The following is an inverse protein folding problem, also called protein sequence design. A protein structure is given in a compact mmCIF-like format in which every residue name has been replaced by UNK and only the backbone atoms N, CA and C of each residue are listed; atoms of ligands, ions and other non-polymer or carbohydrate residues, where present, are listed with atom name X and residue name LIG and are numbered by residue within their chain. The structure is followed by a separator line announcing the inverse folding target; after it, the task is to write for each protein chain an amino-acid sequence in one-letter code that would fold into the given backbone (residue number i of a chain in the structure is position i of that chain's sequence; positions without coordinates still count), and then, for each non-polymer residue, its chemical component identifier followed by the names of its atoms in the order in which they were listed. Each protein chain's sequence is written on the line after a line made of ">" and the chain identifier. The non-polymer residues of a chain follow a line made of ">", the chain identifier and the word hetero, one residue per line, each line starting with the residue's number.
data_IF_177104086351
#
_entry.id   IF_177104086351
#
_cell.length_a   1.000
_cell.length_b   1.000
_cell.length_c   1.000
_cell.angle_alpha   90.00
_cell.angle_beta   90.00
_cell.angle_gamma   90.00
#
_symmetry.space_group_name_H-M   'P 1'
#
loop_
_entity.id
_entity.type
_entity.pdbx_description
1 polymer ?
#
# COMPACT_ATOMS: atom_id res chain seq x y z
N UNK A 1 54.42 -21.13 42.87
CA UNK A 1 53.67 -20.20 42.46
C UNK A 1 52.42 -20.69 41.67
N UNK A 2 51.00 -20.18 42.29
CA UNK A 2 50.47 -19.95 42.94
C UNK A 2 50.27 -19.07 41.28
N UNK A 3 48.86 -19.01 41.41
CA UNK A 3 47.46 -19.24 41.69
C UNK A 3 46.04 -19.52 41.02
N UNK A 4 45.77 -20.62 41.05
CA UNK A 4 43.87 -20.94 40.79
C UNK A 4 43.01 -19.60 41.50
N UNK A 5 42.09 -19.18 40.69
CA UNK A 5 41.09 -17.84 40.91
C UNK A 5 39.83 -19.04 41.02
N UNK A 6 39.37 -18.79 42.20
CA UNK A 6 38.27 -19.83 42.56
C UNK A 6 36.80 -18.74 42.21
N UNK A 7 35.96 -18.41 41.51
CA UNK A 7 35.69 -17.65 41.43
C UNK A 7 33.94 -18.63 41.97
N UNK A 8 34.00 -17.78 43.97
CA UNK A 8 32.43 -18.50 44.45
C UNK A 8 31.45 -18.28 43.82
N UNK A 9 30.39 -19.06 43.44
CA UNK A 9 28.75 -18.51 43.02
C UNK A 9 28.21 -18.72 44.58
N UNK A 10 27.46 -17.00 44.45
CA UNK A 10 26.53 -16.90 45.95
C UNK A 10 25.52 -16.91 44.85
N UNK A 11 24.34 -17.80 44.92
CA UNK A 11 22.97 -17.13 44.31
C UNK A 11 22.20 -16.48 45.91
N UNK A 12 21.63 -14.98 45.88
CA UNK A 12 21.30 -14.63 46.71
C UNK A 12 19.65 -14.77 45.86
N UNK A 13 18.35 -15.34 46.08
CA UNK A 13 17.03 -14.80 45.72
C UNK A 13 16.81 -13.13 46.33
N UNK A 14 16.69 -12.54 45.71
CA UNK A 14 15.90 -11.30 46.15
C UNK A 14 15.25 -11.50 45.31
N UNK A 15 13.66 -11.58 46.11
CA UNK A 15 12.45 -10.71 45.61
C UNK A 15 12.33 -9.30 45.43
N UNK A 16 12.04 -8.77 44.46
CA UNK A 16 11.67 -7.46 44.34
C UNK A 16 9.62 -7.53 44.56
N UNK A 17 9.63 -6.98 46.35
CA UNK A 17 8.28 -6.42 45.79
C UNK A 17 7.96 -5.51 45.16
N UNK A 18 7.20 -5.56 44.22
CA UNK A 18 6.42 -4.14 43.28
C UNK A 18 5.08 -3.70 43.51
N UNK A 19 4.66 -2.38 43.96
CA UNK A 19 3.31 -2.11 44.35
C UNK A 19 2.62 -2.64 43.18
N UNK A 20 1.65 -2.67 42.98
CA UNK A 20 0.68 -2.91 41.69
C UNK A 20 -0.29 -1.46 41.85
N UNK A 21 0.29 -0.89 41.04
CA UNK A 21 -0.59 0.87 40.23
C UNK A 21 -1.71 0.24 39.50
N UNK A 22 -2.97 0.22 40.16
CA UNK A 22 -4.09 -0.03 39.15
C UNK A 22 -4.04 1.36 38.72
N UNK A 23 -2.99 1.18 37.34
CA UNK A 23 -3.54 2.01 36.24
C UNK A 23 -4.64 1.58 35.19
N UNK A 24 -5.76 2.34 35.19
CA UNK A 24 -6.77 2.14 34.30
C UNK A 24 -6.45 2.28 33.20
N UNK A 25 -6.43 1.10 32.41
CA UNK A 25 -5.51 0.77 31.14
C UNK A 25 -6.68 1.12 30.04
N UNK A 26 -7.06 2.58 29.85
CA UNK A 26 -8.01 2.40 28.37
C UNK A 26 -7.64 1.78 27.65
N UNK A 27 -7.65 0.92 27.26
CA UNK A 27 -8.03 0.06 25.65
C UNK A 27 -8.50 1.31 24.46
N UNK A 28 -7.78 2.04 24.39
CA UNK A 28 -8.57 1.95 22.66
C UNK A 28 -7.99 1.12 22.01
N UNK A 29 -9.15 0.24 21.94
CA UNK A 29 -9.59 -0.08 20.71
C UNK A 29 -9.56 1.09 19.42
N UNK A 30 -8.69 0.75 18.50
CA UNK A 30 -8.59 1.56 17.26
C UNK A 30 -9.70 0.70 16.84
N UNK A 31 -11.38 0.65 17.17
CA UNK A 31 -12.52 0.47 16.00
C UNK A 31 -12.49 0.50 14.66
N UNK A 32 -13.04 -0.18 14.22
CA UNK A 32 -13.00 0.09 12.97
C UNK A 32 -14.33 0.73 12.97
N UNK A 33 -14.47 1.82 11.89
CA UNK A 33 -15.48 2.50 12.02
C UNK A 33 -17.34 2.02 12.05
N UNK A 34 -17.78 2.48 12.70
CA UNK A 34 -19.10 2.07 13.01
C UNK A 34 -20.05 1.85 12.18
N UNK A 35 -20.11 0.64 11.73
CA UNK A 35 -20.97 -0.10 10.20
C UNK A 35 -22.40 0.61 10.19
N UNK A 36 -22.91 1.24 11.32
CA UNK A 36 -24.04 2.41 11.48
C UNK A 36 -23.70 3.60 10.97
N UNK A 37 -22.82 4.25 10.35
CA UNK A 37 -22.80 5.51 9.42
C UNK A 37 -23.36 5.53 8.18
N UNK A 38 -24.67 5.37 7.41
CA UNK A 38 -24.94 5.66 6.15
C UNK A 38 -24.71 5.45 5.30
N UNK A 39 -23.15 6.12 4.75
CA UNK A 39 -22.14 5.65 4.09
C UNK A 39 -21.52 4.58 3.47
N UNK A 40 -21.79 3.33 4.22
CA UNK A 40 -20.62 2.72 3.32
C UNK A 40 -21.45 0.87 3.40
N UNK A 41 -22.06 0.33 3.10
CA UNK A 41 -22.88 -0.48 3.01
C UNK A 41 -23.64 -0.73 1.75
N UNK A 42 -24.00 -1.04 0.74
CA UNK A 42 -24.34 -2.09 0.00
C UNK A 42 -24.83 -3.15 0.66
N UNK A 43 -26.02 -3.30 0.88
CA UNK A 43 -26.29 -4.53 1.67
C UNK A 43 -26.00 -5.50 0.47
N UNK A 44 -25.50 -6.76 0.59
CA UNK A 44 -25.07 -7.69 -0.15
C UNK A 44 -23.29 -8.42 -0.43
N UNK A 45 -22.53 -6.82 -0.32
CA UNK A 45 -20.81 -7.28 -0.80
C UNK A 45 -20.34 -7.45 0.51
N UNK A 46 -20.99 -7.88 1.35
CA UNK A 46 -20.10 -8.05 2.45
C UNK A 46 -19.26 -7.05 3.48
N UNK A 47 -18.83 -7.17 4.78
CA UNK A 47 -18.66 -6.15 5.67
C UNK A 47 -17.49 -5.35 5.36
N UNK A 48 -16.39 -6.01 4.66
CA UNK A 48 -15.41 -5.63 4.01
C UNK A 48 -14.85 -4.49 2.69
N UNK A 49 -16.24 -4.58 2.34
CA UNK A 49 -16.09 -3.72 0.66
C UNK A 49 -16.90 -2.62 0.62
N UNK A 50 -15.83 -1.65 0.71
CA UNK A 50 -16.56 -0.62 0.69
C UNK A 50 -16.93 0.43 -0.28
N UNK A 51 -17.95 0.75 -0.77
CA UNK A 51 -18.54 1.70 -1.80
C UNK A 51 -18.37 3.40 -1.56
N UNK A 52 -17.92 3.77 -2.67
CA UNK A 52 -17.29 4.95 -2.53
C UNK A 52 -18.20 6.15 -3.33
N UNK A 53 -18.52 6.99 -3.38
CA UNK A 53 -19.44 7.63 -4.28
C UNK A 53 -18.91 9.06 -4.36
N UNK A 54 -18.92 9.73 -5.53
CA UNK A 54 -17.93 11.31 -5.41
C UNK A 54 -18.74 12.09 -5.12
N UNK A 55 -19.75 11.71 -4.44
CA UNK A 55 -20.65 13.08 -3.51
C UNK A 55 -20.45 13.03 -2.21
N UNK A 56 -19.81 12.04 -1.47
CA UNK A 56 -19.59 11.74 -0.43
C UNK A 56 -18.50 12.87 0.40
N UNK A 57 -18.54 13.18 1.97
CA UNK A 57 -17.45 14.08 2.15
C UNK A 57 -16.00 13.46 2.30
N UNK A 58 -15.21 13.93 1.25
CA UNK A 58 -13.73 13.04 0.62
C UNK A 58 -13.24 13.49 2.53
N UNK A 59 -13.20 13.95 3.08
CA UNK A 59 -12.57 13.78 4.59
C UNK A 59 -12.94 12.58 4.91
N UNK A 60 -14.40 12.29 5.14
CA UNK A 60 -14.57 10.96 5.88
C UNK A 60 -13.90 9.97 4.87
N UNK A 61 -14.00 10.07 3.84
CA UNK A 61 -13.55 8.68 2.64
C UNK A 61 -12.29 8.41 3.07
N UNK A 62 -11.55 9.65 3.61
CA UNK A 62 -10.24 9.37 3.78
C UNK A 62 -10.09 8.72 5.18
N UNK A 63 -10.38 9.59 5.81
CA UNK A 63 -10.60 9.21 7.86
C UNK A 63 -10.67 7.26 7.12
N UNK A 64 -11.47 6.58 6.58
CA UNK A 64 -11.80 5.41 6.87
C UNK A 64 -10.22 4.76 6.13
N UNK A 65 -10.31 5.17 4.76
CA UNK A 65 -9.25 4.64 4.04
C UNK A 65 -8.09 4.49 5.08
N UNK A 66 -7.84 6.11 5.73
CA UNK A 66 -6.15 5.97 6.25
C UNK A 66 -6.65 4.94 7.77
N UNK A 67 -7.68 4.65 7.94
CA UNK A 67 -8.15 3.88 9.47
C UNK A 67 -7.78 2.33 8.99
N UNK A 68 -8.28 1.97 7.65
CA UNK A 68 -8.00 0.53 6.80
C UNK A 68 -6.48 0.30 7.03
N UNK A 69 -6.05 1.70 6.42
CA UNK A 69 -4.58 1.22 5.97
C UNK A 69 -3.02 1.13 7.36
N UNK A 70 -3.82 1.98 8.41
CA UNK A 70 -3.19 2.09 9.65
C UNK A 70 -2.98 -0.03 9.89
N UNK A 71 -4.02 -0.55 9.87
CA UNK A 71 -4.70 -1.90 9.97
C UNK A 71 -3.92 -2.75 9.50
N UNK A 72 -3.80 -2.35 7.91
CA UNK A 72 -2.95 -3.20 6.82
C UNK A 72 -1.72 -3.06 6.58
N UNK A 73 -1.18 -2.19 7.12
CA UNK A 73 0.35 -1.50 6.69
C UNK A 73 1.91 -2.51 7.57
N UNK A 74 1.31 -2.58 9.17
CA UNK A 74 1.88 -3.42 9.72
C UNK A 74 2.74 -4.57 9.28
N UNK A 75 3.97 -5.08 9.74
CA UNK A 75 4.75 -5.96 9.94
C UNK A 75 3.90 -7.32 10.06
N UNK A 76 3.01 -7.34 10.85
CA UNK A 76 1.50 -7.78 11.76
C UNK A 76 1.12 -8.46 10.74
N UNK A 77 0.51 -7.55 9.75
CA UNK A 77 -0.59 -7.48 8.51
C UNK A 77 -0.38 -8.41 7.72
N UNK A 78 0.78 -8.67 7.66
CA UNK A 78 1.79 -9.28 6.40
C UNK A 78 0.72 -11.21 6.54
N UNK A 79 0.47 -11.41 7.59
CA UNK A 79 -0.36 -12.70 8.03
C UNK A 79 -1.74 -12.30 8.27
N UNK A 80 -2.29 -11.05 8.42
CA UNK A 80 -3.62 -10.82 8.77
C UNK A 80 -5.25 -11.54 8.14
N UNK A 81 -5.80 -12.02 8.54
CA UNK A 81 -6.90 -12.50 8.26
C UNK A 81 -7.63 -11.60 7.15
N UNK A 82 -7.58 -9.99 7.75
CA UNK A 82 -8.49 -9.46 7.31
C UNK A 82 -8.17 -8.98 6.07
N UNK A 83 -9.33 -8.70 5.14
CA UNK A 83 -9.56 -8.66 3.80
C UNK A 83 -10.05 -7.35 3.44
N UNK A 84 -9.73 -6.46 2.72
CA UNK A 84 -10.81 -5.16 2.13
C UNK A 84 -10.60 -5.06 0.54
N UNK A 85 -11.89 -4.75 0.19
CA UNK A 85 -12.22 -3.67 -1.17
C UNK A 85 -12.55 -2.27 -1.10
N UNK A 86 -11.85 -1.84 -1.78
CA UNK A 86 -12.60 -0.41 -1.87
C UNK A 86 -12.35 0.46 -3.45
N UNK A 87 -13.60 0.42 -3.49
CA UNK A 87 -14.66 0.02 -4.57
C UNK A 87 -14.88 1.93 -4.81
N UNK A 88 -15.21 2.40 -5.80
CA UNK A 88 -15.14 3.84 -6.29
C UNK A 88 -15.86 3.66 -7.96
N UNK A 89 -17.32 4.19 -7.13
CA UNK A 89 -18.33 5.04 -8.76
C UNK A 89 -17.41 5.70 -9.62
N UNK A 90 -17.88 6.09 -10.77
CA UNK A 90 -17.57 7.31 -11.63
C UNK A 90 -17.62 8.15 -10.93
N UNK A 91 -16.91 8.93 -11.24
CA UNK A 91 -16.50 10.31 -10.91
C UNK A 91 -15.04 10.59 -9.98
N UNK A 92 -15.10 11.95 -9.50
CA UNK A 92 -13.68 12.89 -8.88
C UNK A 92 -13.52 12.62 -7.55
N UNK A 93 -12.39 11.95 -7.46
CA UNK A 93 -11.99 12.12 -5.81
C UNK A 93 -10.50 12.75 -5.25
N UNK A 94 -10.55 13.93 -4.47
CA UNK A 94 -9.32 14.08 -3.99
C UNK A 94 -8.86 13.62 -3.19
N UNK A 95 -7.95 12.34 -3.04
CA UNK A 95 -7.54 11.07 -1.86
C UNK A 95 -6.25 10.88 -2.04
N UNK A 96 -6.03 10.17 -1.19
CA UNK A 96 -4.34 9.76 -0.88
C UNK A 96 -4.53 8.23 -0.47
N UNK A 97 -4.78 7.66 -1.21
CA UNK A 97 -4.80 5.95 -0.99
C UNK A 97 -3.65 5.11 -1.12
N UNK A 98 -2.90 4.86 0.38
CA UNK A 98 -2.23 4.10 0.87
C UNK A 98 -2.39 2.60 1.08
N UNK A 99 -2.24 1.44 0.35
CA UNK A 99 -2.85 -0.01 -0.20
C UNK A 99 -1.54 -0.86 0.68
N UNK A 100 -1.77 -1.33 1.99
CA UNK A 100 -1.68 -1.92 2.32
C UNK A 100 -1.46 -3.33 1.85
N UNK A 101 -1.13 -4.40 2.59
CA UNK A 101 -1.57 -5.96 2.30
C UNK A 101 -3.28 -6.22 2.27
N UNK A 102 -3.48 -7.07 1.29
CA UNK A 102 -4.70 -7.70 1.35
C UNK A 102 -5.90 -6.36 0.68
N UNK A 103 -5.41 -5.17 0.36
CA UNK A 103 -6.79 -4.15 -0.27
C UNK A 103 -6.13 -4.21 -1.87
N UNK A 104 -7.76 -4.03 -2.06
CA UNK A 104 -7.79 -3.84 -3.29
C UNK A 104 -8.50 -2.39 -3.36
N UNK A 105 -7.98 -2.22 -4.70
CA UNK A 105 -8.66 -0.68 -5.06
C UNK A 105 -9.20 -0.44 -6.56
N UNK A 106 -10.35 -0.55 -6.29
CA UNK A 106 -11.50 -0.72 -8.05
C UNK A 106 -12.18 0.44 -7.97
N UNK A 107 -12.22 1.17 -9.72
CA UNK A 107 -13.18 1.95 -10.13
C UNK A 107 -14.07 1.07 -10.96
N UNK A 108 -15.27 1.56 -10.74
CA UNK A 108 -16.33 0.71 -11.30
C UNK A 108 -16.71 1.52 -12.35
N UNK A 109 -15.94 1.70 -13.44
CA UNK A 109 -16.37 2.59 -14.33
C UNK A 109 -16.24 2.03 -15.89
N UNK A 110 -16.57 1.79 -16.42
CA UNK A 110 -16.49 1.21 -17.56
C UNK A 110 -14.92 1.61 -18.55
N UNK A 111 -14.48 2.72 -18.33
CA UNK A 111 -13.20 2.85 -18.74
C UNK A 111 -12.43 3.45 -17.60
N UNK A 112 -11.23 3.47 -17.40
CA UNK A 112 -10.28 4.13 -16.43
C UNK A 112 -10.53 5.44 -16.14
N UNK A 113 -10.75 6.11 -17.11
CA UNK A 113 -10.81 7.57 -16.73
C UNK A 113 -12.31 7.78 -16.34
N UNK A 114 -13.32 6.89 -15.88
CA UNK A 114 -14.72 7.39 -15.13
C UNK A 114 -14.61 7.38 -13.89
N UNK A 115 -13.02 6.68 -13.21
CA UNK A 115 -12.73 7.01 -12.23
C UNK A 115 -11.27 8.07 -11.42
N UNK A 116 -11.29 9.15 -11.37
CA UNK A 116 -10.28 9.40 -11.42
C UNK A 116 -9.95 10.12 -9.54
N UNK A 117 -9.04 9.40 -9.31
CA UNK A 117 -8.19 10.14 -8.08
C UNK A 117 -7.19 11.38 -8.50
N UNK A 118 -7.82 12.22 -7.76
CA UNK A 118 -6.89 12.97 -7.63
C UNK A 118 -6.00 13.28 -6.26
N UNK A 119 -4.87 13.42 -6.63
CA UNK A 119 -3.69 12.99 -5.42
C UNK A 119 -3.34 11.63 -5.81
N UNK A 120 -3.22 10.42 -4.83
CA UNK A 120 -2.34 9.20 -4.95
C UNK A 120 -2.80 7.94 -4.79
N UNK A 121 -2.55 6.99 -5.50
CA UNK A 121 -2.50 5.37 -4.81
C UNK A 121 -1.49 5.21 -5.19
N UNK A 122 -0.93 4.61 -3.59
CA UNK A 122 0.42 4.43 -3.40
C UNK A 122 0.51 2.78 -2.18
N UNK A 123 1.92 2.65 -2.56
CA UNK A 123 2.62 1.25 -1.76
C UNK A 123 3.56 2.01 -1.59
N UNK A 124 4.25 2.18 -0.66
CA UNK A 124 5.60 2.50 -0.13
C UNK A 124 6.09 1.93 1.44
N UNK A 125 7.40 2.42 1.51
CA UNK A 125 7.54 1.46 2.46
C UNK A 125 6.96 2.32 4.31
N UNK A 126 6.92 1.56 5.10
CA UNK A 126 6.81 2.61 6.52
C UNK A 126 7.95 3.39 7.05
N UNK A 127 9.23 3.04 6.03
CA UNK A 127 10.03 3.68 7.02
C UNK A 127 10.45 5.54 6.28
N UNK A 128 10.13 6.14 7.30
CA UNK A 128 10.49 7.53 6.80
C UNK A 128 11.49 7.67 5.72
N UNK A 129 11.31 8.54 4.94
CA UNK A 129 12.42 9.00 3.55
C UNK A 129 12.50 7.14 3.04
N UNK A 130 12.31 6.19 2.85
CA UNK A 130 11.78 5.13 2.53
C UNK A 130 12.32 4.23 2.40
N UNK A 131 12.39 3.14 2.38
CA UNK A 131 13.25 1.75 2.73
C UNK A 131 12.72 0.79 1.63
N UNK A 132 13.56 -1.22 2.06
CA UNK A 132 13.04 -2.36 1.26
C UNK A 132 11.36 -2.17 1.32
N UNK A 133 11.27 -2.55 0.22
CA UNK A 133 9.41 -3.31 0.03
C UNK A 133 9.52 -4.54 -0.33
N UNK A 134 10.52 -5.16 -0.03
CA UNK A 134 10.75 -6.77 -0.57
C UNK A 134 9.25 -7.58 0.16
N UNK A 135 8.53 -7.04 1.29
CA UNK A 135 7.73 -7.69 1.51
C UNK A 135 6.18 -7.02 1.30
N UNK A 136 6.31 -6.32 0.10
CA UNK A 136 4.86 -5.56 0.07
C UNK A 136 4.28 -6.29 -1.22
N UNK A 137 3.55 -7.48 -0.58
CA UNK A 137 2.63 -8.39 -1.19
C UNK A 137 1.29 -8.23 -1.08
N UNK A 138 0.51 -8.73 -2.09
CA UNK A 138 -1.12 -9.07 -1.86
C UNK A 138 -1.66 -8.02 -1.81
N UNK A 139 -1.72 -6.85 -2.90
CA UNK A 139 -2.20 -5.60 -3.21
C UNK A 139 -2.87 -5.42 -4.69
N UNK A 140 -3.70 -5.00 -5.00
CA UNK A 140 -3.88 -4.46 -6.39
C UNK A 140 -5.07 -3.29 -6.08
N UNK A 141 -4.77 -2.81 -7.40
CA UNK A 141 -5.36 -1.39 -8.13
C UNK A 141 -5.92 -1.94 -9.54
N UNK A 142 -7.37 -1.66 -9.79
CA UNK A 142 -7.37 -1.49 -10.97
C UNK A 142 -8.92 -0.46 -11.53
N UNK A 143 -8.69 -0.55 -12.72
CA UNK A 143 -9.70 0.29 -13.40
C UNK A 143 -9.83 1.81 -13.27
N UNK A 144 -9.28 2.70 -12.76
CA UNK A 144 -8.73 4.00 -12.45
C UNK A 144 -8.23 5.02 -13.18
N UNK A 145 -8.17 6.37 -13.00
CA UNK A 145 -7.02 7.03 -13.32
C UNK A 145 -6.17 7.81 -12.25
N UNK A 146 -5.40 8.03 -12.10
CA UNK A 146 -4.42 8.75 -10.90
C UNK A 146 -3.88 10.13 -11.62
N UNK A 147 -4.20 11.05 -10.88
CA UNK A 147 -3.44 11.96 -11.14
C UNK A 147 -2.80 12.76 -9.90
N UNK A 148 -1.35 12.49 -10.29
CA UNK A 148 -0.48 13.30 -9.06
C UNK A 148 -0.58 14.26 -8.64
N UNK A 149 -0.81 14.82 -7.30
CA UNK A 149 -0.18 16.17 -6.99
C UNK A 149 0.80 17.06 -8.06
N UNK A 150 0.75 18.63 -8.24
CA UNK A 150 1.88 19.05 -8.91
C UNK A 150 2.89 18.49 -7.81
N UNK A 151 4.43 18.11 -9.05
CA UNK A 151 5.55 18.08 -8.76
C UNK A 151 6.09 16.58 -7.83
N UNK A 152 4.66 15.67 -7.30
CA UNK A 152 4.72 14.58 -7.30
C UNK A 152 4.22 13.02 -8.09
N UNK A 153 5.31 12.27 -7.59
CA UNK A 153 5.57 10.73 -8.37
C UNK A 153 4.69 9.78 -7.74
N UNK A 154 3.35 9.24 -8.43
CA UNK A 154 3.32 8.27 -7.74
C UNK A 154 3.67 6.78 -7.23
N UNK A 155 3.89 6.39 -6.37
CA UNK A 155 4.23 5.49 -6.19
C UNK A 155 3.55 3.71 -5.48
N UNK A 156 4.31 3.02 -6.43
CA UNK A 156 3.68 1.67 -6.19
C UNK A 156 4.87 0.87 -6.31
N UNK A 157 5.14 0.88 -4.87
CA UNK A 157 6.97 0.54 -4.77
C UNK A 157 6.13 -0.76 -3.88
N UNK A 158 6.11 -1.84 -4.32
CA UNK A 158 5.65 -3.24 -4.14
C UNK A 158 6.75 -4.33 -4.96
N UNK A 159 6.16 -5.80 -4.43
CA UNK A 159 6.88 -7.61 -4.59
C UNK A 159 5.94 -7.75 -4.95
N UNK A 160 6.27 -9.21 -5.39
CA UNK A 160 5.32 -10.47 -5.95
C UNK A 160 3.59 -10.16 -5.34
N UNK A 161 3.09 -10.73 -6.70
CA UNK A 161 1.46 -10.85 -6.03
C UNK A 161 0.94 -9.09 -5.99
N UNK A 162 1.28 -8.68 -6.37
CA UNK A 162 0.85 -7.05 -6.34
C UNK A 162 0.48 -5.64 -7.49
N UNK A 163 -0.56 -6.55 -8.13
CA UNK A 163 -0.88 -6.21 -9.66
C UNK A 163 -1.10 -4.72 -9.77
N UNK A 164 -0.73 -4.06 -10.67
CA UNK A 164 -1.72 -2.88 -11.30
C UNK A 164 -2.43 -2.97 -12.33
N UNK A 165 -3.40 -3.09 -12.90
CA UNK A 165 -3.92 -3.03 -14.24
C UNK A 165 -5.13 -2.00 -14.80
N UNK A 166 -5.54 -2.11 -15.83
CA UNK A 166 -6.31 -1.31 -16.47
C UNK A 166 -5.69 0.24 -15.67
N UNK A 167 -4.89 0.85 -15.58
CA UNK A 167 -4.92 2.09 -14.50
C UNK A 167 -4.58 3.41 -15.98
N UNK A 168 -4.73 4.49 -15.44
CA UNK A 168 -4.24 5.26 -16.10
C UNK A 168 -3.16 6.43 -15.23
N UNK A 169 -2.01 6.78 -15.20
CA UNK A 169 -1.18 7.96 -14.03
C UNK A 169 -0.93 8.81 -15.07
N UNK A 170 -1.72 9.88 -15.02
CA UNK A 170 -1.46 11.18 -15.79
C UNK A 170 -0.25 12.02 -14.80
N UNK A 171 1.35 11.29 -15.35
CA UNK A 171 2.11 11.80 -14.60
C UNK A 171 3.17 10.54 -14.31
N UNK A 172 4.08 10.28 -13.49
CA UNK A 172 5.28 9.70 -13.15
C UNK A 172 4.80 8.44 -12.66
N UNK A 173 5.30 7.29 -12.54
CA UNK A 173 5.27 6.19 -11.94
C UNK A 173 6.54 5.64 -11.46
N UNK A 174 6.63 5.51 -9.85
CA UNK A 174 8.05 4.82 -9.28
C UNK A 174 7.57 3.71 -8.77
N UNK A 175 8.03 2.65 -9.07
CA UNK A 175 8.16 1.11 -8.86
C UNK A 175 8.71 0.71 -7.67
N UNK A 176 9.75 1.74 -7.21
CA UNK A 176 10.58 1.50 -5.80
C UNK A 176 10.28 1.79 -4.76
N UNK A 177 10.89 2.17 -3.31
CA UNK A 177 10.87 2.97 -2.74
C UNK A 177 12.24 2.89 -1.63
N UNK A 178 13.26 3.58 -2.15
CA UNK A 178 15.03 3.65 -1.99
C UNK A 178 15.08 2.78 -1.43
N UNK A 179 14.75 1.54 -1.86
CA UNK A 179 16.17 0.01 -1.23
C UNK A 179 15.36 -0.89 -1.86
N UNK A 180 15.59 -2.01 -1.82
CA UNK A 180 15.46 -3.92 -2.55
C UNK A 180 13.92 -3.52 -2.57
N UNK A 181 13.61 -4.11 -3.44
CA UNK A 181 12.13 -4.38 -4.48
C UNK A 181 12.33 -5.23 -5.21
N UNK A 182 10.96 -6.29 -5.35
CA UNK A 182 11.00 -7.48 -5.72
C UNK A 182 9.83 -7.94 -6.54
N UNK A 183 9.18 -6.70 -7.30
CA UNK A 183 7.67 -6.81 -8.19
C UNK A 183 8.12 -7.53 -9.32
N UNK A 184 7.79 -7.28 -10.25
CA UNK A 184 6.23 -7.04 -10.19
C UNK A 184 5.33 -6.95 -11.69
N UNK A 185 4.07 -6.54 -11.70
CA UNK A 185 3.13 -7.24 -12.96
C UNK A 185 2.74 -5.60 -13.22
N UNK A 186 2.26 -4.92 -14.44
CA UNK A 186 1.71 -3.70 -15.29
C UNK A 186 0.93 -4.40 -16.24
N UNK A 187 -0.23 -4.26 -16.63
CA UNK A 187 -0.65 -4.53 -17.62
C UNK A 187 -2.05 -3.66 -18.10
N UNK A 188 -2.35 -3.41 -19.22
CA UNK A 188 -3.45 -3.11 -19.71
C UNK A 188 -3.46 -1.41 -19.32
N UNK A 189 -2.59 -0.49 -18.95
CA UNK A 189 -2.10 0.63 -18.49
C UNK A 189 -1.40 1.47 -19.64
N UNK A 190 -1.73 2.79 -18.91
CA UNK A 190 -1.08 3.79 -19.78
C UNK A 190 -0.48 4.82 -18.48
N UNK A 191 0.59 5.28 -18.85
CA UNK A 191 1.83 6.73 -17.84
C UNK A 191 2.18 7.53 -18.58
N UNK A 192 1.35 8.32 -18.41
CA UNK A 192 1.75 9.70 -19.14
C UNK A 192 2.80 10.10 -19.37
N UNK A 193 3.81 9.52 -18.12
CA UNK A 193 5.24 10.42 -17.85
C UNK A 193 6.42 8.95 -17.94
N UNK A 194 7.64 9.24 -17.25
CA UNK A 194 8.03 8.35 -16.98
C UNK A 194 8.01 7.42 -15.84
N UNK A 195 8.01 5.77 -16.41
CA UNK A 195 9.04 4.51 -15.52
C UNK A 195 9.69 4.54 -14.59
N UNK A 196 9.48 5.08 -13.49
CA UNK A 196 11.04 4.52 -13.05
C UNK A 196 10.94 3.05 -11.99
N UNK A 197 11.84 2.12 -12.57
CA UNK A 197 11.55 0.45 -12.25
C UNK A 197 12.61 0.88 -10.77
N UNK A 198 13.79 1.40 -10.73
CA UNK A 198 14.97 1.82 -9.89
C UNK A 198 15.08 0.66 -9.43
N UNK A 199 15.21 0.22 -7.96
CA UNK A 199 15.75 -0.85 -7.48
C UNK A 199 14.93 -2.21 -7.68
N UNK A 200 13.80 -1.91 -8.75
CA UNK A 200 13.28 -3.52 -8.74
C UNK A 200 13.60 -4.62 -9.31
N UNK A 201 14.39 -5.73 -8.89
CA UNK A 201 15.31 -6.80 -9.23
C UNK A 201 14.96 -7.12 -10.72
N UNK A 202 13.38 -7.52 -10.49
CA UNK A 202 12.55 -8.09 -12.12
C UNK A 202 11.43 -7.08 -11.99
N UNK A 203 10.90 -7.18 -13.33
CA UNK A 203 9.23 -6.69 -13.71
C UNK A 203 9.12 -7.05 -14.52
N UNK A 204 7.65 -7.39 -15.22
CA UNK A 204 7.07 -7.67 -16.08
C UNK A 204 5.77 -6.92 -16.59
N UNK A 205 6.33 -6.47 -17.75
CA UNK A 205 4.99 -5.18 -18.01
C UNK A 205 4.30 -5.67 -19.42
N UNK A 206 3.21 -5.78 -19.73
CA UNK A 206 2.34 -6.06 -21.32
C UNK A 206 1.08 -5.11 -21.64
N UNK A 207 0.90 -4.84 -22.61
CA UNK A 207 -0.01 -4.23 -23.55
C UNK A 207 -0.43 -2.58 -22.57
N UNK A 208 0.88 -1.97 -22.12
CA UNK A 208 0.86 -0.82 -21.82
C UNK A 208 2.10 0.51 -22.41
N UNK A 209 1.27 1.63 -22.19
CA UNK A 209 2.17 2.55 -22.82
C UNK A 209 2.66 3.24 -21.83
N UNK A 210 3.50 3.89 -21.95
CA UNK A 210 4.43 4.77 -20.78
C UNK A 210 5.03 5.68 -21.93
N UNK A 211 5.93 7.22 -21.43
CA UNK A 211 6.11 8.65 -22.04
C UNK A 211 7.77 8.12 -22.11
N UNK A 212 8.10 7.41 -21.22
CA UNK A 212 9.77 6.48 -21.14
C UNK A 212 9.98 6.13 -19.68
N UNK A 213 11.15 5.26 -19.84
CA UNK A 213 11.36 4.45 -18.31
C UNK A 213 12.97 4.56 -18.25
N UNK A 214 13.21 3.88 -16.86
CA UNK A 214 14.92 4.25 -16.11
C UNK A 214 14.87 3.00 -15.11
N UNK A 215 15.88 2.98 -14.98
CA UNK A 215 16.10 1.61 -13.64
C UNK A 215 15.65 0.61 -13.95
N UNK A 216 15.78 -0.22 -13.18
CA UNK A 216 15.89 -1.80 -13.05
C UNK A 216 17.27 -2.26 -12.49
N UNK A 217 16.66 -3.47 -12.02
CA UNK A 217 18.23 -4.89 -11.79
C UNK A 217 18.84 -5.27 -12.70
N UNK A 218 17.69 -6.85 -12.65
CA UNK A 218 18.15 -8.29 -13.45
C UNK A 218 17.52 -8.24 -14.61
N UNK A 219 16.07 -8.34 -14.38
CA UNK A 219 14.92 -9.10 -15.51
C UNK A 219 13.98 -8.00 -15.89
N UNK A 220 13.42 -6.92 -16.53
CA UNK A 220 12.52 -5.65 -16.81
C UNK A 220 12.59 -6.55 -18.21
N UNK A 221 10.91 -7.20 -18.50
CA UNK A 221 10.36 -7.74 -19.44
C UNK A 221 9.17 -7.05 -19.87
N UNK A 222 8.99 -6.56 -21.06
CA UNK A 222 8.09 -6.11 -21.78
C UNK A 222 7.41 -6.49 -23.10
N UNK A 223 5.96 -6.92 -23.24
CA UNK A 223 5.23 -7.63 -24.33
C UNK A 223 4.13 -6.92 -24.72
N UNK A 224 4.18 -6.22 -25.87
CA UNK A 224 3.10 -5.45 -26.33
C UNK A 224 2.96 -3.70 -25.78
N UNK A 225 4.62 -3.30 -25.42
CA UNK A 225 4.55 -2.53 -24.89
C UNK A 225 4.81 -1.07 -25.57
N UNK A 226 4.45 -0.18 -25.41
CA UNK A 226 5.01 1.23 -26.75
C UNK A 226 5.84 2.34 -25.72
N UNK A 227 6.62 2.05 -26.34
CA UNK A 227 7.83 2.54 -25.43
C UNK A 227 8.55 2.02 -24.76
N UNK A 228 8.70 0.73 -24.59
CA UNK A 228 9.10 -0.30 -24.17
C UNK A 228 10.80 0.01 -24.01
N UNK A 229 12.14 -0.09 -23.16
CA UNK A 229 13.46 0.34 -24.18
C UNK A 229 13.64 -1.53 -24.69
N UNK A 230 14.53 -1.26 -25.32
CA UNK A 230 15.54 -2.36 -26.34
C UNK A 230 16.13 -3.29 -25.72
#
# INVERSE_FOLDING_TARGET
>A
MNTKMHLLIIVLLLFPLTLTCYGRQSSISAGIPDPGNPLNHLPGLGENVFLFDPGMDMKQVQAIIDTISAGQTGRASEFTKNRYALLFKPGLYDLDIRVGYYMQVLGLGESPEDVVIRGAVRSNSRRAGGGHVLTNFWRSVENLTIIPDPDSINTWGVSQASPMRRVRVKGHLKLHDNGYSSGGFLADSKIDGEILFGSQQQWFSRNSEWESCSGGAWNIFSLGVVNAPE
#
